data_IF_811391065185
#
_entry.id   IF_811391065185
#
_cell.length_a   1.000
_cell.length_b   1.000
_cell.length_c   1.000
_cell.angle_alpha   90.00
_cell.angle_beta   90.00
_cell.angle_gamma   90.00
#
_symmetry.space_group_name_H-M   'P 1'
#
loop_
_entity.id
_entity.type
_entity.pdbx_description
1 polymer ?
#
# COMPACT_ATOMS: atom_id res chain seq x y z
N UNK A 1 4.64 22.22 -4.75
CA UNK A 1 4.57 22.95 -5.46
C UNK A 1 2.94 23.02 -6.02
N UNK A 2 2.38 24.12 -6.54
CA UNK A 2 0.85 23.26 -7.75
C UNK A 2 1.44 22.36 -8.43
N UNK A 3 0.40 21.38 -8.21
CA UNK A 3 0.57 20.36 -9.39
C UNK A 3 0.07 20.69 -10.37
N UNK A 4 0.66 20.41 -11.76
CA UNK A 4 0.56 20.54 -13.14
C UNK A 4 0.19 19.35 -13.74
N UNK A 5 -1.02 19.89 -14.99
CA UNK A 5 -0.76 18.72 -15.99
C UNK A 5 -0.32 19.05 -17.29
N UNK A 6 0.44 18.75 -17.12
CA UNK A 6 1.37 19.18 -18.60
C UNK A 6 1.04 17.92 -19.63
N UNK A 7 0.32 16.95 -19.73
CA UNK A 7 0.29 16.16 -20.10
C UNK A 7 -1.26 16.00 -20.78
N UNK A 8 -2.23 16.48 -19.99
CA UNK A 8 -3.52 16.92 -20.18
C UNK A 8 -3.92 15.36 -19.81
N UNK A 9 -3.85 14.76 -18.92
CA UNK A 9 -4.02 13.58 -18.24
C UNK A 9 -5.19 13.38 -17.45
N UNK A 10 -5.47 14.74 -16.40
CA UNK A 10 -6.30 15.11 -16.13
C UNK A 10 -8.14 14.80 -16.94
N UNK A 11 -9.27 13.70 -16.04
CA UNK A 11 -10.47 13.53 -16.90
C UNK A 11 -11.13 13.45 -15.58
N UNK A 12 -12.86 13.25 -16.30
CA UNK A 12 -13.52 13.15 -15.39
C UNK A 12 -14.07 11.64 -15.59
N UNK A 13 -14.25 10.39 -14.11
CA UNK A 13 -14.47 9.22 -13.78
C UNK A 13 -16.02 9.32 -13.25
N UNK A 14 -16.92 8.83 -14.16
CA UNK A 14 -18.41 8.47 -13.83
C UNK A 14 -18.58 7.00 -13.04
N UNK A 15 -18.55 7.32 -12.01
CA UNK A 15 -19.14 6.39 -11.11
C UNK A 15 -20.53 6.38 -10.48
N UNK A 16 -21.27 5.47 -10.16
CA UNK A 16 -22.40 5.13 -9.07
C UNK A 16 -22.53 6.31 -7.71
N UNK A 17 -21.43 6.27 -6.89
CA UNK A 17 -21.08 7.63 -6.16
C UNK A 17 -20.91 8.88 -6.72
N UNK A 18 -21.04 9.09 -7.98
CA UNK A 18 -20.91 10.74 -8.75
C UNK A 18 -19.35 11.03 -9.28
N UNK A 19 -19.05 11.55 -10.19
CA UNK A 19 -18.40 12.23 -10.79
C UNK A 19 -16.94 12.06 -9.88
N UNK A 20 -16.24 11.70 -10.50
CA UNK A 20 -14.68 11.87 -9.76
C UNK A 20 -13.57 12.40 -10.74
N UNK A 21 -12.45 13.13 -10.18
CA UNK A 21 -11.41 13.42 -10.98
C UNK A 21 -10.29 12.58 -11.46
N UNK A 22 -10.10 12.01 -12.14
CA UNK A 22 -8.53 10.48 -12.68
C UNK A 22 -7.88 11.80 -13.13
N UNK A 23 -6.54 10.93 -13.25
CA UNK A 23 -5.59 11.30 -14.17
C UNK A 23 -5.00 9.83 -15.34
N UNK A 24 -5.45 9.77 -16.02
CA UNK A 24 -5.46 8.88 -17.13
C UNK A 24 -4.01 8.70 -17.63
N UNK A 25 -3.68 7.11 -17.51
CA UNK A 25 -2.38 6.62 -17.55
C UNK A 25 -2.59 7.16 -19.58
N UNK A 26 -3.02 6.71 -20.31
CA UNK A 26 -4.08 6.22 -21.29
C UNK A 26 -3.08 8.20 -22.18
N UNK A 27 -3.08 9.01 -21.51
CA UNK A 27 -2.43 10.30 -22.00
C UNK A 27 -1.48 10.68 -22.54
N UNK A 28 -0.54 9.80 -21.59
CA UNK A 28 1.00 9.61 -22.17
C UNK A 28 1.26 8.96 -23.29
N UNK A 29 0.35 7.87 -24.06
CA UNK A 29 0.74 7.48 -25.08
C UNK A 29 -0.25 8.78 -26.25
N UNK A 30 -1.28 9.18 -26.09
CA UNK A 30 -1.40 10.45 -26.86
C UNK A 30 -0.47 11.75 -27.00
N UNK A 31 0.20 12.05 -25.77
CA UNK A 31 0.93 12.66 -25.74
C UNK A 31 2.50 12.24 -26.45
N UNK A 32 2.88 10.66 -27.10
CA UNK A 32 3.98 10.18 -27.74
C UNK A 32 4.74 9.79 -26.42
N UNK A 33 4.78 9.88 -25.49
CA UNK A 33 5.92 9.64 -24.60
C UNK A 33 6.33 7.90 -24.75
N UNK A 34 5.24 7.52 -24.21
CA UNK A 34 5.36 5.82 -24.31
C UNK A 34 4.33 4.87 -24.53
N UNK A 35 4.49 3.58 -24.92
CA UNK A 35 3.20 2.77 -24.73
C UNK A 35 3.15 2.37 -23.65
N UNK A 36 1.85 2.82 -22.79
CA UNK A 36 2.04 2.28 -21.17
C UNK A 36 0.90 1.24 -20.95
N UNK A 37 0.50 0.61 -22.23
CA UNK A 37 0.04 -0.79 -22.27
C UNK A 37 0.56 -2.16 -21.52
N UNK A 38 1.77 -2.10 -22.50
CA UNK A 38 3.10 -3.10 -22.04
C UNK A 38 3.65 -3.08 -20.90
N UNK A 39 3.40 -1.93 -20.00
CA UNK A 39 4.17 -1.87 -18.95
C UNK A 39 3.11 -2.80 -17.58
N UNK A 40 4.50 -3.66 -17.01
CA UNK A 40 3.63 -4.11 -15.43
C UNK A 40 2.69 -3.24 -14.44
N UNK A 41 1.65 -4.37 -14.76
CA UNK A 41 0.25 -3.53 -13.33
C UNK A 41 1.38 -2.65 -12.27
N UNK A 42 2.18 -3.34 -11.37
CA UNK A 42 2.60 -2.64 -10.36
C UNK A 42 3.63 -1.27 -11.17
N UNK A 43 4.01 -1.18 -11.73
CA UNK A 43 4.86 -0.23 -12.57
C UNK A 43 3.90 1.17 -13.15
N UNK A 44 2.69 0.79 -13.45
CA UNK A 44 1.60 1.49 -14.54
C UNK A 44 0.78 2.04 -12.79
N UNK A 45 1.10 1.52 -11.29
CA UNK A 45 0.61 2.07 -10.37
C UNK A 45 1.76 3.57 -9.72
N UNK A 46 3.00 3.15 -9.88
CA UNK A 46 4.03 4.21 -9.78
C UNK A 46 3.58 5.54 -10.44
N UNK A 47 3.36 5.04 -12.25
CA UNK A 47 3.47 6.30 -12.80
C UNK A 47 2.20 6.89 -12.66
N UNK A 48 1.02 6.28 -12.64
CA UNK A 48 -0.07 7.20 -11.62
C UNK A 48 -0.04 7.88 -10.78
N UNK A 49 1.02 7.73 -9.91
CA UNK A 49 1.13 7.96 -8.34
C UNK A 49 2.34 9.74 -8.95
N UNK A 50 3.42 9.06 -10.08
CA UNK A 50 3.81 10.41 -10.14
C UNK A 50 3.39 11.51 -11.23
N UNK A 51 2.23 10.89 -12.36
CA UNK A 51 1.81 11.77 -13.23
C UNK A 51 0.80 12.15 -12.23
N UNK A 52 -0.18 12.05 -11.53
CA UNK A 52 -1.33 12.37 -10.56
C UNK A 52 -0.54 13.80 -9.38
N UNK A 53 0.85 13.84 -9.57
CA UNK A 53 1.37 14.28 -8.25
C UNK A 53 2.56 14.95 -8.57
N UNK A 54 2.57 15.17 -10.33
CA UNK A 54 3.60 16.17 -11.00
C UNK A 54 3.21 17.28 -10.47
N UNK A 55 4.10 17.90 -9.83
CA UNK A 55 4.85 19.18 -9.35
C UNK A 55 5.51 20.08 -9.83
N UNK A 56 6.38 20.01 -10.06
CA UNK A 56 7.87 20.39 -11.24
C UNK A 56 9.16 20.56 -9.97
N UNK A 57 8.49 20.03 -9.04
CA UNK A 57 10.09 19.82 -7.69
C UNK A 57 10.29 18.77 -7.17
N UNK A 58 9.28 18.25 -6.02
CA UNK A 58 9.45 16.77 -6.00
C UNK A 58 8.82 15.86 -7.07
N UNK A 59 8.25 16.04 -7.94
CA UNK A 59 7.99 14.93 -9.28
C UNK A 59 7.98 15.75 -10.18
N UNK A 60 9.06 15.33 -10.73
CA UNK A 60 9.69 16.25 -12.26
C UNK A 60 8.95 15.18 -13.13
N UNK A 61 8.32 16.44 -14.70
CA UNK A 61 8.48 15.90 -15.75
C UNK A 61 9.15 14.77 -16.08
N UNK A 62 9.84 14.42 -16.14
CA UNK A 62 11.40 13.76 -16.49
C UNK A 62 11.06 12.59 -15.45
N UNK A 63 10.70 12.19 -14.48
CA UNK A 63 10.37 11.40 -13.69
C UNK A 63 9.32 10.84 -14.43
N UNK A 64 8.46 11.18 -14.81
CA UNK A 64 7.33 10.53 -15.44
C UNK A 64 7.31 10.18 -16.94
N UNK A 65 8.04 10.54 -17.56
CA UNK A 65 8.29 10.42 -19.04
C UNK A 65 9.52 8.66 -18.53
N UNK A 66 10.15 8.89 -17.51
CA UNK A 66 11.50 7.73 -16.86
C UNK A 66 10.28 6.49 -16.76
N UNK A 67 9.74 6.27 -15.94
CA UNK A 67 9.03 5.33 -15.36
C UNK A 67 8.11 4.86 -16.81
N UNK A 68 7.33 5.83 -17.29
CA UNK A 68 6.47 5.54 -18.41
C UNK A 68 6.90 5.00 -19.27
N UNK A 69 8.59 5.07 -19.80
CA UNK A 69 9.68 4.23 -20.65
C UNK A 69 9.79 3.27 -19.84
N UNK A 70 9.92 2.63 -18.60
CA UNK A 70 10.23 1.56 -17.89
C UNK A 70 10.68 0.51 -18.94
N UNK A 71 12.03 0.11 -18.87
CA UNK A 71 12.24 -1.10 -19.49
C UNK A 71 14.14 -1.26 -19.46
N UNK A 72 14.76 -2.17 -20.12
CA UNK A 72 16.24 -2.49 -19.72
C UNK A 72 17.26 -1.11 -19.26
N UNK A 73 17.11 -0.09 -19.85
CA UNK A 73 17.97 1.34 -19.59
C UNK A 73 17.41 1.52 -18.46
N UNK A 74 15.98 1.55 -18.07
CA UNK A 74 15.68 2.49 -16.90
C UNK A 74 15.56 1.69 -15.68
N UNK A 75 15.24 0.68 -15.88
CA UNK A 75 14.96 -0.18 -14.36
C UNK A 75 16.12 -0.74 -13.84
N UNK A 76 16.23 -0.60 -12.56
CA UNK A 76 17.58 -0.52 -11.65
C UNK A 76 18.67 -0.09 -11.53
N UNK A 77 18.56 1.16 -12.56
CA UNK A 77 19.38 2.02 -12.89
C UNK A 77 19.21 3.78 -12.36
N UNK A 78 17.63 3.92 -12.71
CA UNK A 78 16.90 5.71 -12.57
C UNK A 78 16.56 5.76 -11.40
N UNK A 79 16.74 6.55 -9.96
CA UNK A 79 16.31 7.00 -9.29
C UNK A 79 14.75 7.54 -9.56
N UNK A 80 13.48 7.22 -9.00
CA UNK A 80 12.12 7.67 -9.06
C UNK A 80 11.64 8.39 -8.03
N UNK A 81 11.06 9.43 -7.76
CA UNK A 81 10.23 10.23 -6.44
C UNK A 81 8.84 8.76 -6.15
N UNK A 82 8.45 8.70 -5.11
CA UNK A 82 7.26 7.60 -5.54
C UNK A 82 6.53 8.40 -3.65
N UNK A 83 5.04 8.57 -4.20
CA UNK A 83 4.44 9.12 -2.82
C UNK A 83 3.24 8.72 -2.82
N UNK A 84 3.26 7.77 -1.79
CA UNK A 84 2.25 6.37 -1.49
C UNK A 84 0.82 7.04 -0.99
N UNK A 85 -0.20 6.55 -1.25
CA UNK A 85 -1.87 7.08 -0.99
C UNK A 85 -1.86 7.38 0.63
N UNK A 86 -1.34 6.39 1.22
CA UNK A 86 -1.07 6.18 2.60
C UNK A 86 -0.09 5.72 3.33
N UNK A 87 0.49 5.72 4.65
CA UNK A 87 0.83 4.60 5.59
C UNK A 87 0.39 3.84 6.90
N UNK A 88 0.92 2.48 7.05
CA UNK A 88 0.49 1.61 8.21
C UNK A 88 1.55 1.78 9.16
N UNK A 89 1.19 1.08 10.41
CA UNK A 89 1.98 1.27 11.59
C UNK A 89 1.21 0.06 12.46
N UNK A 90 2.39 -0.40 13.13
CA UNK A 90 2.28 -1.61 13.92
C UNK A 90 2.15 -0.65 15.42
N UNK A 91 2.11 -1.50 16.77
CA UNK A 91 2.44 -0.70 17.84
C UNK A 91 4.37 -0.34 18.45
N UNK A 92 5.10 -1.42 18.11
CA UNK A 92 6.17 -1.34 18.41
C UNK A 92 6.92 -0.34 17.59
N UNK A 93 6.88 0.16 16.02
CA UNK A 93 7.46 0.71 15.28
C UNK A 93 6.47 2.29 15.53
N UNK A 94 5.12 2.32 15.45
CA UNK A 94 4.26 3.32 15.53
C UNK A 94 4.18 3.68 16.92
N UNK A 95 4.19 3.49 18.29
CA UNK A 95 4.93 4.48 19.35
C UNK A 95 6.04 5.13 19.24
N UNK A 96 7.48 4.80 18.58
CA UNK A 96 8.25 5.81 18.01
C UNK A 96 8.52 6.34 17.38
N UNK A 97 7.26 6.31 16.04
CA UNK A 97 7.33 7.60 15.39
C UNK A 97 5.96 8.05 15.42
N UNK A 98 5.34 8.38 17.22
CA UNK A 98 4.54 9.20 17.54
C UNK A 98 4.93 10.12 18.28
N UNK A 99 6.03 9.58 19.24
CA UNK A 99 7.29 10.14 19.84
C UNK A 99 8.24 11.21 18.64
N UNK A 100 8.48 10.67 17.77
CA UNK A 100 9.13 11.21 17.04
C UNK A 100 8.66 12.85 16.00
N UNK A 101 7.13 12.30 15.83
CA UNK A 101 5.98 13.55 15.46
C UNK A 101 5.64 14.50 16.92
N UNK A 102 5.91 14.16 18.00
CA UNK A 102 5.81 14.90 19.26
C UNK A 102 7.10 15.71 19.15
N UNK A 103 8.42 15.16 19.32
CA UNK A 103 9.67 15.74 19.25
C UNK A 103 9.71 16.78 18.84
N UNK A 104 9.20 16.50 17.22
CA UNK A 104 9.19 17.72 16.16
C UNK A 104 8.45 18.60 15.96
N UNK A 105 7.40 18.68 16.93
CA UNK A 105 6.65 19.48 17.00
C UNK A 105 7.58 20.54 18.14
N UNK A 106 7.73 19.82 19.79
CA UNK A 106 8.56 20.42 20.31
C UNK A 106 9.84 21.68 19.22
N UNK A 107 10.62 20.40 18.58
CA UNK A 107 11.73 21.54 17.98
C UNK A 107 11.41 22.39 17.38
N UNK A 108 9.90 22.92 16.44
CA UNK A 108 9.47 23.60 15.24
C UNK A 108 9.18 24.86 16.62
N UNK A 109 8.36 23.92 17.71
CA UNK A 109 8.38 25.36 18.90
C UNK A 109 9.24 26.47 18.79
N UNK A 110 10.28 25.69 19.64
CA UNK A 110 11.77 26.29 20.19
C UNK A 110 12.12 26.88 18.78
N UNK A 111 11.98 26.58 17.49
CA UNK A 111 12.50 27.25 16.13
C UNK A 111 11.56 28.69 16.10
N UNK A 112 10.28 28.60 16.94
CA UNK A 112 9.48 29.62 16.76
C UNK A 112 8.88 29.77 15.41
N UNK A 113 8.77 28.44 15.16
CA UNK A 113 7.53 27.76 14.06
C UNK A 113 6.05 27.76 14.65
N UNK A 114 5.48 27.47 13.62
CA UNK A 114 4.12 26.61 14.13
C UNK A 114 3.87 25.18 14.47
N UNK A 115 4.26 24.51 15.50
CA UNK A 115 3.86 23.05 15.67
C UNK A 115 2.76 22.47 14.71
N UNK A 116 2.36 22.85 14.76
CA UNK A 116 0.36 22.43 13.89
C UNK A 116 1.29 21.64 12.90
N UNK A 117 2.09 22.77 11.90
CA UNK A 117 2.75 22.24 10.82
C UNK A 117 3.28 20.75 10.88
N UNK A 118 3.73 19.75 12.24
CA UNK A 118 3.99 18.85 12.29
C UNK A 118 3.00 17.84 12.21
N UNK A 119 2.27 17.48 11.04
CA UNK A 119 1.27 17.18 10.88
C UNK A 119 0.89 15.69 9.82
N UNK A 120 0.53 14.54 9.91
CA UNK A 120 0.15 13.53 8.97
C UNK A 120 -0.29 14.50 7.37
N UNK A 121 0.17 14.07 6.21
CA UNK A 121 -0.56 14.61 5.59
C UNK A 121 -1.01 13.76 4.40
N UNK A 122 -1.23 12.99 4.69
CA UNK A 122 -1.56 11.63 4.25
C UNK A 122 -2.38 10.69 5.50
N UNK A 123 -3.21 9.37 5.02
CA UNK A 123 -3.66 8.80 6.26
C UNK A 123 -2.91 7.71 6.86
N UNK A 124 -2.74 7.80 8.23
CA UNK A 124 -2.11 7.04 8.75
C UNK A 124 -3.11 6.12 9.62
N UNK A 125 -2.55 4.85 9.58
CA UNK A 125 -3.77 3.57 10.27
C UNK A 125 -2.56 3.35 11.29
N UNK A 126 -2.69 2.88 12.41
CA UNK A 126 -1.72 1.91 13.82
C UNK A 126 -3.07 1.61 14.09
N UNK A 127 -2.50 0.37 14.05
CA UNK A 127 -3.17 -1.28 14.82
C UNK A 127 -2.36 -1.60 15.70
N UNK A 128 -2.80 -1.78 16.76
CA UNK A 128 -2.14 -2.40 17.85
C UNK A 128 -1.90 -4.31 17.97
N UNK A 129 -1.03 -4.81 17.79
CA UNK A 129 -1.24 -6.04 17.56
C UNK A 129 -0.33 -6.99 18.35
N UNK A 130 0.85 -5.88 18.59
CA UNK A 130 2.25 -6.81 18.96
C UNK A 130 2.30 -7.03 20.51
N UNK A 131 1.45 -6.35 21.14
CA UNK A 131 1.86 -5.66 22.81
C UNK A 131 0.80 -7.59 23.56
N UNK A 132 -0.84 -8.56 22.71
CA UNK A 132 -0.85 -9.45 23.04
C UNK A 132 0.24 -10.46 23.47
N UNK A 133 0.51 -11.19 24.36
CA UNK A 133 1.09 -12.55 24.72
C UNK A 133 0.61 -13.92 25.21
N UNK A 134 0.59 -14.82 24.69
CA UNK A 134 0.15 -16.05 25.17
C UNK A 134 0.78 -16.80 26.44
N UNK A 135 0.13 -15.85 27.68
CA UNK A 135 0.29 -16.12 29.32
C UNK A 135 -0.75 -17.48 29.59
N UNK A 136 -2.00 -17.41 28.87
CA UNK A 136 -2.37 -18.77 29.18
C UNK A 136 -3.42 -18.94 27.92
N UNK A 137 -3.21 -20.26 27.53
CA UNK A 137 -3.76 -21.42 26.01
C UNK A 137 -4.59 -22.32 26.85
N UNK A 138 -5.24 -22.90 26.04
CA UNK A 138 -5.96 -24.30 26.28
C UNK A 138 -7.29 -24.22 26.80
N UNK A 139 -8.15 -22.95 27.05
CA UNK A 139 -8.76 -22.39 28.14
C UNK A 139 -9.87 -21.53 27.82
N UNK A 140 -11.08 -21.49 27.86
CA UNK A 140 -12.46 -20.54 27.08
C UNK A 140 -12.14 -19.22 28.19
N UNK A 141 -11.45 -19.46 29.11
CA UNK A 141 -10.61 -18.36 29.62
C UNK A 141 -9.22 -17.61 29.01
N UNK A 142 -8.59 -18.26 28.66
CA UNK A 142 -7.20 -17.79 28.08
C UNK A 142 -7.46 -16.18 27.51
N UNK A 143 -8.43 -16.30 26.37
CA UNK A 143 -8.44 -14.81 25.93
C UNK A 143 -8.54 -13.84 27.07
N UNK A 144 -9.72 -13.29 27.64
CA UNK A 144 -9.79 -12.64 28.76
C UNK A 144 -8.62 -12.49 29.52
N UNK A 145 -7.95 -13.25 30.27
CA UNK A 145 -6.77 -13.14 31.07
C UNK A 145 -5.65 -12.70 29.94
N UNK A 146 -5.30 -13.14 28.64
CA UNK A 146 -4.16 -12.41 28.34
C UNK A 146 -4.68 -11.33 27.48
N UNK A 147 -5.72 -10.50 27.46
CA UNK A 147 -6.01 -9.20 27.30
C UNK A 147 -6.00 -8.41 28.43
N UNK A 148 -6.72 -8.67 29.77
CA UNK A 148 -6.19 -8.31 30.86
C UNK A 148 -4.74 -7.82 31.37
N UNK A 149 -3.81 -9.11 30.95
CA UNK A 149 -2.46 -8.74 31.31
C UNK A 149 -1.88 -7.86 30.00
N UNK A 150 -2.30 -7.88 28.80
CA UNK A 150 -1.82 -6.74 27.87
C UNK A 150 -1.89 -5.77 28.21
N UNK A 151 -3.08 -5.21 28.69
CA UNK A 151 -3.59 -3.95 28.86
C UNK A 151 -3.02 -3.59 30.45
N UNK A 152 -2.71 -4.84 31.35
CA UNK A 152 -1.98 -4.20 32.64
C UNK A 152 -0.45 -3.38 32.39
N UNK A 153 -0.16 -4.48 30.74
CA UNK A 153 1.50 -3.82 31.04
C UNK A 153 1.99 -3.06 30.05
N UNK A 154 0.92 -2.92 29.21
CA UNK A 154 1.03 -2.01 28.16
C UNK A 154 -0.02 -0.41 28.52
N UNK A 155 -0.74 -0.12 29.45
CA UNK A 155 -1.37 0.85 29.75
C UNK A 155 -0.84 2.47 29.36
N UNK A 156 0.79 2.80 29.62
CA UNK A 156 1.13 4.20 29.56
C UNK A 156 1.58 3.67 27.88
N UNK A 157 1.62 2.98 27.07
CA UNK A 157 1.68 2.95 25.42
C UNK A 157 0.43 3.31 24.73
N UNK A 158 -0.63 2.80 25.13
CA UNK A 158 -1.82 2.98 25.29
C UNK A 158 -2.63 4.16 25.22
N UNK A 159 -2.39 4.94 26.52
CA UNK A 159 -2.43 6.30 26.67
C UNK A 159 -2.27 7.24 25.81
N UNK A 160 -0.61 6.70 25.68
CA UNK A 160 0.15 7.56 24.68
C UNK A 160 -0.35 7.74 23.28
N UNK A 161 -0.59 6.23 22.61
CA UNK A 161 -0.94 6.41 21.23
C UNK A 161 -2.98 7.48 21.10
N UNK A 162 -3.32 6.81 21.90
CA UNK A 162 -4.95 7.49 22.25
C UNK A 162 -4.46 9.15 22.11
N UNK A 163 -3.80 9.82 22.91
CA UNK A 163 -3.33 10.73 22.71
C UNK A 163 -2.69 11.53 21.49
N UNK A 164 -2.06 10.62 20.63
CA UNK A 164 -1.95 11.19 19.68
C UNK A 164 -2.93 10.63 18.49
N UNK A 165 -3.92 10.04 18.56
CA UNK A 165 -5.02 10.12 17.89
C UNK A 165 -5.91 11.65 18.00
N UNK A 166 -5.97 12.12 18.91
CA UNK A 166 -6.36 13.37 19.05
C UNK A 166 -5.53 14.44 18.92
N UNK A 167 -4.14 14.18 19.07
CA UNK A 167 -3.45 15.39 18.71
C UNK A 167 -2.83 15.48 17.15
N UNK A 168 -3.30 14.49 15.96
CA UNK A 168 -2.52 14.95 14.89
C UNK A 168 -3.86 14.20 13.99
N UNK A 169 -4.11 15.02 12.76
CA UNK A 169 -4.95 14.72 11.99
C UNK A 169 -4.52 14.05 11.20
N UNK A 170 -5.63 13.19 10.41
CA UNK A 170 -5.13 11.88 9.39
C UNK A 170 -4.91 10.91 10.58
N UNK A 171 -4.55 10.69 11.51
CA UNK A 171 -4.58 9.87 12.35
C UNK A 171 -5.12 8.50 13.01
N UNK A 172 -4.99 7.41 12.57
CA UNK A 172 -6.59 6.86 13.15
C UNK A 172 -5.31 5.41 13.89
N UNK A 173 -6.12 4.84 15.21
CA UNK A 173 -5.62 4.00 16.08
C UNK A 173 -6.74 2.72 15.81
N UNK A 174 -6.11 1.25 15.50
CA UNK A 174 -7.21 0.24 15.76
C UNK A 174 -6.78 0.15 17.06
N UNK A 175 -7.92 -0.43 18.01
CA UNK A 175 -7.74 -0.77 19.36
C UNK A 175 -6.93 -2.00 19.41
N UNK A 176 -6.64 -2.66 20.46
CA UNK A 176 -5.83 -4.06 20.67
C UNK A 176 -6.94 -4.67 20.63
N UNK A 177 -6.75 -6.16 20.54
CA UNK A 177 -7.76 -7.25 20.43
C UNK A 177 -8.85 -7.20 18.96
N UNK A 178 -8.43 -6.18 18.08
CA UNK A 178 -9.55 -6.48 16.80
C UNK A 178 -8.97 -7.37 15.81
N UNK A 179 -7.48 -7.81 15.85
CA UNK A 179 -6.75 -8.06 14.61
C UNK A 179 -5.68 -7.98 14.72
N UNK A 180 -5.16 -8.75 13.75
CA UNK A 180 -3.31 -8.33 12.90
C UNK A 180 -3.19 -7.02 12.22
N UNK A 181 -2.31 -6.53 12.18
CA UNK A 181 -2.34 -5.25 11.10
C UNK A 181 -2.49 -5.70 9.78
N UNK A 182 -2.00 -6.84 9.18
CA UNK A 182 -1.81 -7.34 7.79
C UNK A 182 -3.39 -7.74 7.22
N UNK A 183 -4.00 -8.32 8.45
CA UNK A 183 -4.93 -8.55 8.19
C UNK A 183 -6.66 -7.83 8.45
N UNK A 184 -6.05 -6.94 9.35
CA UNK A 184 -6.80 -5.52 9.16
C UNK A 184 -6.58 -4.59 8.54
N UNK A 185 -6.01 -4.82 7.78
CA UNK A 185 -5.30 -3.85 6.16
C UNK A 185 -5.95 -4.87 5.28
N UNK A 186 -6.38 -6.10 5.15
CA UNK A 186 -6.94 -6.87 4.04
C UNK A 186 -8.67 -6.45 3.66
N UNK A 187 -9.19 -6.78 5.33
CA UNK A 187 -10.05 -7.05 5.58
C UNK A 187 -10.97 -5.80 5.68
N UNK A 188 -10.39 -4.48 5.97
CA UNK A 188 -10.98 -3.19 6.27
C UNK A 188 -10.31 -2.05 6.02
N UNK A 189 -8.80 -1.90 6.32
CA UNK A 189 -8.27 -0.56 6.03
C UNK A 189 -8.01 -0.25 4.35
N UNK A 190 -7.39 -1.40 3.57
CA UNK A 190 -7.77 -1.22 2.25
C UNK A 190 -9.12 -0.97 1.24
N UNK A 191 -8.98 0.10 0.39
CA UNK A 191 -9.68 0.55 -0.12
C UNK A 191 -9.89 0.23 -1.91
N UNK A 192 -8.32 -0.68 -2.26
CA UNK A 192 -7.95 -0.92 -3.66
C UNK A 192 -7.63 1.07 -4.52
N UNK A 193 -9.39 1.20 -4.28
CA UNK A 193 -8.71 2.98 -5.42
C UNK A 193 -9.36 3.43 -3.91
N UNK A 194 -8.47 4.53 -3.58
CA UNK A 194 -8.46 6.19 -2.89
C UNK A 194 -9.24 6.98 -3.58
N UNK A 195 -9.81 7.61 -2.51
CA UNK A 195 -10.64 8.85 -2.90
C UNK A 195 -9.83 10.21 -1.85
N UNK A 196 -9.32 11.43 -2.63
CA UNK A 196 -9.08 11.92 -1.25
C UNK A 196 -9.48 14.32 -2.22
N UNK A 197 -9.95 14.42 -1.18
CA UNK A 197 -10.29 16.12 -1.72
C UNK A 197 -8.89 16.85 -2.24
N UNK A 198 -8.87 17.48 -3.10
CA UNK A 198 -7.98 18.09 -3.78
C UNK A 198 -8.12 19.30 -4.45
N UNK A 199 -7.70 20.47 -3.80
CA UNK A 199 -8.20 21.53 -4.55
C UNK A 199 -9.59 21.96 -4.76
N UNK A 200 -10.89 21.54 -3.99
CA UNK A 200 -11.91 21.27 -4.13
C UNK A 200 -12.62 20.40 -4.66
N UNK A 201 -12.01 19.49 -5.28
CA UNK A 201 -12.68 18.28 -6.56
C UNK A 201 -12.68 16.71 -5.63
N UNK A 202 -12.88 16.11 -5.91
CA UNK A 202 -12.80 14.78 -5.27
C UNK A 202 -11.68 13.86 -6.40
N UNK A 203 -11.01 13.57 -6.12
CA UNK A 203 -10.12 12.42 -7.11
C UNK A 203 -9.79 11.61 -6.66
N UNK A 204 -9.87 10.43 -7.57
CA UNK A 204 -9.61 8.85 -7.66
C UNK A 204 -8.20 8.26 -8.14
N UNK A 205 -7.63 7.50 -7.53
CA UNK A 205 -6.21 6.85 -7.58
C UNK A 205 -6.31 5.68 -7.06
N UNK A 206 -5.22 4.73 -7.41
CA UNK A 206 -5.04 3.50 -6.44
C UNK A 206 -4.55 3.55 -5.58
N UNK A 207 -5.22 2.37 -4.60
CA UNK A 207 -4.53 2.71 -2.95
C UNK A 207 -3.07 1.85 -3.25
N UNK A 208 -2.06 2.25 -2.18
CA UNK A 208 -0.62 2.47 -2.23
C UNK A 208 -0.14 2.92 -0.73
N UNK A 209 0.65 2.08 -0.31
CA UNK A 209 1.27 2.20 1.42
C UNK A 209 2.67 1.66 1.56
N UNK A 210 3.13 2.41 1.89
CA UNK A 210 4.52 1.67 3.03
C UNK A 210 4.13 1.68 4.53
N UNK A 211 4.79 0.72 5.01
CA UNK A 211 4.15 -0.01 6.27
C UNK A 211 5.23 0.11 7.17
N UNK A 212 5.53 0.35 8.99
CA UNK A 212 6.95 0.37 9.52
C UNK A 212 6.92 -1.15 9.86
N UNK A 213 6.39 -2.07 8.62
CA UNK A 213 6.65 -3.75 8.87
C UNK A 213 6.87 -4.25 7.70
N UNK A 214 7.61 -5.09 7.55
CA UNK A 214 8.06 -6.24 6.39
C UNK A 214 7.46 -6.70 5.72
N UNK A 215 6.01 -7.43 6.27
CA UNK A 215 4.61 -8.04 6.28
C UNK A 215 3.49 -6.90 5.50
N UNK A 216 3.82 -5.50 5.40
CA UNK A 216 3.03 -5.46 4.56
C UNK A 216 2.85 -5.24 3.40
N UNK A 217 3.56 -6.23 2.55
CA UNK A 217 3.54 -6.66 1.28
C UNK A 217 2.42 -7.32 1.29
N UNK A 218 1.69 -8.48 2.00
CA UNK A 218 0.30 -9.07 1.97
C UNK A 218 -0.68 -8.45 1.58
N UNK A 219 -0.62 -7.28 1.77
CA UNK A 219 -1.95 -6.40 0.95
C UNK A 219 -1.79 -6.14 -0.71
N UNK A 220 -0.40 -6.95 -1.23
CA UNK A 220 -0.51 -6.72 -2.41
C UNK A 220 -1.27 -8.07 -3.35
N UNK A 221 -1.53 -8.72 -2.44
CA UNK A 221 -2.60 -10.01 -3.00
C UNK A 221 -3.73 -9.56 -3.05
N UNK A 222 -4.40 -8.19 -3.04
CA UNK A 222 -5.45 -7.45 -3.49
C UNK A 222 -5.14 -6.41 -4.31
N UNK A 223 -4.03 -6.01 -4.82
CA UNK A 223 -3.92 -5.62 -6.16
C UNK A 223 -3.37 -3.91 -5.36
N UNK A 224 -3.12 -3.73 -4.20
CA UNK A 224 -2.63 -2.67 -3.65
C UNK A 224 -0.90 -2.63 -3.41
N UNK A 225 -0.61 -1.56 -4.18
CA UNK A 225 1.62 -1.53 -4.10
C UNK A 225 1.54 -0.77 -2.59
N UNK A 226 2.23 -2.20 -2.08
CA UNK A 226 3.35 -1.35 -0.73
C UNK A 226 3.74 -2.68 -0.30
N UNK A 227 5.01 -1.87 0.50
CA UNK A 227 5.36 -2.65 1.04
C UNK A 227 6.22 -2.59 2.53
N UNK A 228 6.90 -2.92 3.30
CA UNK A 228 8.31 -2.74 4.52
C UNK A 228 8.91 -1.84 4.49
N UNK A 229 8.73 -0.91 5.41
CA UNK A 229 9.97 0.29 5.07
C UNK A 229 10.44 0.53 6.83
N UNK A 230 11.49 1.50 7.09
CA UNK A 230 11.95 2.22 8.15
C UNK A 230 11.20 2.97 8.91
N UNK A 231 10.90 3.01 10.50
CA UNK A 231 10.11 4.28 11.16
C UNK A 231 10.08 5.82 10.07
N UNK A 232 12.27 5.94 9.72
CA UNK A 232 12.03 7.62 9.53
C UNK A 232 11.48 7.46 7.95
N UNK A 233 11.22 6.78 7.11
CA UNK A 233 11.16 6.78 5.95
C UNK A 233 9.48 6.63 5.77
N UNK A 234 8.65 5.68 6.69
CA UNK A 234 7.61 5.95 7.10
C UNK A 234 6.76 7.56 7.80
N UNK A 235 7.94 7.93 8.31
CA UNK A 235 7.21 9.33 9.10
C UNK A 235 8.32 10.56 7.96
N UNK A 236 8.54 10.29 6.89
CA UNK A 236 9.07 11.41 5.57
C UNK A 236 7.80 11.19 5.13
N UNK A 237 7.19 10.26 4.55
CA UNK A 237 5.90 10.02 3.99
C UNK A 237 5.14 10.54 4.82
N UNK A 238 4.53 10.76 6.00
CA UNK A 238 3.37 11.11 6.84
C UNK A 238 3.76 12.46 6.83
N UNK A 239 4.81 12.74 6.53
CA UNK A 239 5.34 14.42 6.14
C UNK A 239 5.43 15.09 4.95
N UNK A 240 4.75 14.09 4.01
CA UNK A 240 4.63 14.27 2.59
C UNK A 240 5.94 13.93 1.77
N UNK A 241 7.30 13.67 2.05
CA UNK A 241 8.11 13.67 1.18
C UNK A 241 7.97 12.09 0.72
N UNK A 242 8.63 12.21 -0.64
CA UNK A 242 8.35 11.39 -1.18
C UNK A 242 9.58 10.10 -1.08
N UNK A 243 9.09 8.92 -1.34
CA UNK A 243 10.31 7.80 -1.06
C UNK A 243 11.35 7.96 -2.43
N UNK A 244 12.71 8.00 -2.42
CA UNK A 244 13.06 7.82 -3.55
C UNK A 244 13.69 6.39 -3.53
N UNK A 245 13.45 5.95 -4.64
CA UNK A 245 14.04 4.29 -5.01
C UNK A 245 14.45 4.28 -6.31
N UNK A 246 15.17 3.29 -6.24
CA UNK A 246 15.64 2.81 -8.09
C UNK A 246 14.55 2.02 -8.50
N UNK A 247 13.71 2.67 -10.00
CA UNK A 247 12.76 2.22 -10.88
C UNK A 247 13.02 0.73 -10.80
N UNK A 248 12.18 0.38 -10.35
CA UNK A 248 12.41 -1.52 -9.71
C UNK A 248 12.26 -2.44 -11.54
N UNK A 249 13.44 -3.84 -11.20
CA UNK A 249 13.47 -4.81 -11.86
C UNK A 249 12.06 -5.38 -11.60
N UNK A 250 11.07 -5.67 -12.26
CA UNK A 250 9.87 -6.55 -12.72
C UNK A 250 10.20 -8.07 -13.09
N UNK A 251 10.38 -9.31 -12.14
CA UNK A 251 10.16 -10.85 -12.67
C UNK A 251 8.60 -11.13 -12.41
N UNK A 252 8.32 -11.52 -13.41
CA UNK A 252 7.25 -12.23 -13.86
C UNK A 252 7.13 -13.87 -13.49
N UNK A 253 5.97 -14.11 -12.55
CA UNK A 253 5.76 -15.30 -12.02
C UNK A 253 4.90 -15.87 -12.53
N UNK A 254 5.13 -16.63 -13.98
CA UNK A 254 3.85 -17.42 -14.08
C UNK A 254 3.25 -18.55 -13.65
N UNK A 255 2.33 -19.07 -12.56
CA UNK A 255 1.43 -19.71 -12.44
C UNK A 255 0.57 -20.27 -13.12
N UNK A 256 1.11 -21.77 -13.49
CA UNK A 256 0.28 -22.39 -14.69
C UNK A 256 -0.31 -23.68 -13.61
N UNK A 257 -1.68 -24.53 -13.90
CA UNK A 257 -2.65 -25.46 -13.67
C UNK A 257 -2.90 -25.61 -12.46
N UNK A 258 -3.29 -26.10 -11.61
CA UNK A 258 -4.38 -26.32 -10.54
C UNK A 258 -2.89 -26.49 -8.97
N UNK A 259 -4.01 -26.26 -7.79
CA UNK A 259 -3.21 -26.81 -6.76
C UNK A 259 -3.75 -28.49 -7.17
N UNK A 260 -2.78 -29.62 -6.58
CA UNK A 260 -2.95 -30.89 -6.69
C UNK A 260 -4.48 -31.38 -5.26
N UNK A 261 -5.16 -32.36 -5.36
CA UNK A 261 -5.89 -32.53 -3.96
C UNK A 261 -4.83 -32.95 -2.68
N UNK A 262 -5.59 -32.17 -1.74
CA UNK A 262 -4.47 -32.10 -0.35
C UNK A 262 -3.26 -31.33 -0.21
N UNK A 263 -3.19 -30.28 -1.47
CA UNK A 263 -1.98 -29.01 -1.13
C UNK A 263 -3.23 -27.95 -0.67
N UNK A 264 -2.24 -27.02 0.10
CA UNK A 264 -2.61 -26.37 0.92
C UNK A 264 -1.88 -25.08 0.38
N UNK A 265 -2.44 -23.75 0.16
CA UNK A 265 -2.07 -22.18 0.43
C UNK A 265 -0.63 -21.74 0.75
N UNK A 266 0.11 -22.99 2.04
CA UNK A 266 0.88 -23.01 2.78
C UNK A 266 2.18 -23.93 1.44
N UNK A 267 1.33 -25.09 1.34
CA UNK A 267 2.30 -25.70 0.30
C UNK A 267 2.77 -24.94 -0.76
N UNK A 268 1.97 -24.07 -1.26
CA UNK A 268 2.27 -23.05 -2.67
C UNK A 268 2.89 -22.49 -2.63
N UNK A 269 2.76 -21.47 -1.04
CA UNK A 269 4.20 -20.12 -0.59
C UNK A 269 5.57 -20.78 -0.51
N UNK A 270 5.19 -21.98 0.06
CA UNK A 270 6.62 -22.32 0.50
C UNK A 270 7.09 -22.29 -0.69
N UNK A 271 6.79 -23.08 -1.72
CA UNK A 271 7.37 -23.47 -3.16
C UNK A 271 7.51 -22.57 -3.93
N UNK A 272 6.85 -21.45 -4.06
CA UNK A 272 7.05 -20.18 -4.35
C UNK A 272 8.19 -19.65 -3.71
N UNK A 273 8.22 -19.02 -2.78
CA UNK A 273 9.59 -18.41 -1.85
C UNK A 273 10.69 -19.72 -2.03
N UNK A 274 10.68 -20.53 -1.82
CA UNK A 274 12.23 -21.61 -2.81
C UNK A 274 12.20 -21.24 -3.62
N UNK A 275 11.61 -21.17 -4.92
CA UNK A 275 11.76 -21.10 -6.20
C UNK A 275 12.41 -19.07 -6.54
N UNK A 276 11.72 -18.60 -5.59
CA UNK A 276 12.41 -17.05 -5.90
C UNK A 276 13.34 -16.99 -5.35
N UNK A 277 13.90 -17.32 -4.30
CA UNK A 277 15.13 -17.46 -3.27
C UNK A 277 16.17 -17.73 -4.39
N UNK A 278 15.91 -19.29 -4.75
CA UNK A 278 16.90 -19.70 -6.04
C UNK A 278 16.99 -18.81 -7.15
N UNK A 279 16.06 -18.27 -7.62
CA UNK A 279 16.35 -16.93 -8.82
C UNK A 279 17.04 -15.43 -8.45
N UNK A 280 17.09 -15.24 -7.30
CA UNK A 280 17.76 -14.09 -6.79
C UNK A 280 16.84 -12.74 -7.32
N UNK A 281 15.98 -12.23 -6.36
CA UNK A 281 15.03 -11.35 -6.31
C UNK A 281 15.13 -10.19 -6.05
N UNK A 282 15.99 -10.29 -5.04
CA UNK A 282 16.25 -9.03 -3.98
C UNK A 282 16.52 -7.48 -4.33
N UNK A 283 15.67 -6.96 -4.08
CA UNK A 283 15.03 -5.41 -4.33
C UNK A 283 14.43 -5.50 -5.68
N UNK A 284 13.87 -6.57 -5.92
CA UNK A 284 13.34 -6.45 -7.61
C UNK A 284 11.78 -6.37 -6.96
N UNK A 285 10.56 -6.00 -7.80
CA UNK A 285 9.33 -6.34 -7.72
C UNK A 285 9.10 -8.01 -8.29
N UNK A 286 8.29 -8.57 -7.85
CA UNK A 286 8.15 -9.92 -8.26
C UNK A 286 6.24 -9.83 -9.07
N UNK A 287 5.59 -9.83 -9.56
CA UNK A 287 4.80 -9.97 -10.61
C UNK A 287 3.83 -10.76 -11.03
N UNK A 288 2.90 -11.53 -10.41
CA UNK A 288 2.37 -12.38 -10.58
C UNK A 288 1.44 -12.83 -11.60
N UNK A 289 1.66 -14.26 -12.54
CA UNK A 289 0.34 -13.56 -13.87
C UNK A 289 0.47 -15.11 -14.24
N UNK A 290 -0.94 -15.33 -15.46
CA UNK A 290 -0.30 -16.86 -16.10
C UNK A 290 -2.15 -17.13 -15.58
N UNK A 291 -2.49 -18.57 -16.64
CA UNK A 291 -3.98 -18.71 -15.93
C UNK A 291 -3.80 -19.16 -14.56
N UNK A 292 -3.41 -19.56 -14.04
CA UNK A 292 -3.02 -19.86 -12.43
C UNK A 292 -3.62 -19.01 -11.32
N UNK A 293 -3.36 -17.67 -11.63
CA UNK A 293 -4.06 -16.43 -10.94
C UNK A 293 -5.36 -16.84 -10.69
N UNK A 294 -6.14 -16.68 -11.99
CA UNK A 294 -7.51 -17.14 -11.94
C UNK A 294 -8.23 -17.92 -10.82
N UNK A 295 -7.53 -19.21 -10.29
CA UNK A 295 -7.79 -19.86 -9.69
C UNK A 295 -7.44 -20.03 -7.72
N UNK A 296 -6.98 -18.98 -7.68
CA UNK A 296 -6.21 -19.16 -6.76
C UNK A 296 -7.63 -18.09 -5.92
N UNK A 297 -7.90 -18.06 -4.59
CA UNK A 297 -8.67 -16.96 -3.85
C UNK A 297 -7.61 -15.85 -3.35
N UNK A 298 -8.86 -15.09 -3.21
CA UNK A 298 -7.69 -13.87 -2.48
C UNK A 298 -7.11 -14.40 -1.18
N UNK A 299 -7.52 -14.80 0.09
CA UNK A 299 -6.24 -15.19 1.09
C UNK A 299 -5.06 -15.98 0.20
N UNK A 300 -5.49 -16.62 -0.60
CA UNK A 300 -3.90 -17.52 -1.11
C UNK A 300 -2.94 -16.35 -1.71
N UNK A 301 -3.83 -15.59 -2.67
CA UNK A 301 -2.45 -14.39 -2.92
C UNK A 301 -2.25 -13.76 -1.89
N UNK A 302 -2.85 -13.19 -0.75
CA UNK A 302 -2.33 -12.71 0.45
C UNK A 302 -1.60 -13.31 0.94
N UNK A 303 -1.88 -14.63 1.22
CA UNK A 303 -0.24 -15.66 1.73
C UNK A 303 0.76 -15.75 0.95
N UNK A 304 1.17 -15.28 -0.39
CA UNK A 304 1.75 -15.52 -1.34
C UNK A 304 2.69 -14.03 -1.22
N UNK A 305 1.99 -13.24 -1.18
CA UNK A 305 2.59 -12.05 -1.42
C UNK A 305 3.08 -11.57 -0.17
N UNK A 306 2.59 -11.88 1.29
CA UNK A 306 3.07 -11.86 2.82
C UNK A 306 4.26 -12.45 2.55
N UNK A 307 4.90 -13.68 2.21
CA UNK A 307 6.20 -13.77 2.19
C UNK A 307 7.14 -12.97 1.23
N UNK A 308 6.87 -12.26 0.71
CA UNK A 308 7.91 -11.32 -0.05
C UNK A 308 9.23 -11.09 0.45
N UNK A 309 9.18 -10.50 1.45
CA UNK A 309 10.76 -10.37 2.62
C UNK A 309 11.52 -11.57 2.69
N UNK A 310 10.53 -12.32 3.15
CA UNK A 310 11.41 -14.12 3.10
C UNK A 310 12.07 -14.61 1.80
N UNK A 311 11.35 -14.10 0.68
CA UNK A 311 12.29 -14.53 -0.42
C UNK A 311 13.37 -13.01 -1.48
N UNK A 312 12.78 -12.18 -0.16
CA UNK A 312 14.15 -10.86 -0.16
C UNK A 312 13.73 -9.77 -1.53
N UNK A 313 12.57 -9.81 -2.18
CA UNK A 313 11.78 -9.30 -3.11
C UNK A 313 11.39 -7.68 -2.00
N UNK A 314 11.24 -6.67 -3.17
CA UNK A 314 10.48 -5.46 -2.44
C UNK A 314 9.31 -5.82 -2.17
N UNK A 315 8.80 -6.71 -3.04
CA UNK A 315 7.14 -6.88 -2.90
C UNK A 315 6.89 -8.19 -3.50
N UNK A 316 5.97 -8.70 -3.76
CA UNK A 316 4.84 -9.90 -4.70
C UNK A 316 3.33 -9.51 -5.33
N UNK A 317 3.24 -8.80 -6.21
CA UNK A 317 2.25 -8.24 -6.54
C UNK A 317 1.64 -9.07 -7.68
N UNK A 318 -0.45 -9.16 -7.05
CA UNK A 318 -1.16 -9.84 -7.50
C UNK A 318 -1.79 -8.34 -8.13
N UNK A 319 -2.41 -8.39 -9.93
CA UNK A 319 -3.02 -7.45 -10.29
C UNK A 319 -4.80 -7.81 -9.81
N UNK A 320 -5.31 -6.39 -10.07
CA UNK A 320 -7.11 -6.37 -9.72
C UNK A 320 -7.54 -7.22 -11.11
N UNK A 321 -8.12 -8.08 -10.78
CA UNK A 321 -9.31 -8.85 -11.46
C UNK A 321 -10.78 -9.47 -10.46
N UNK A 322 -11.42 -10.44 -11.24
CA UNK A 322 -12.69 -10.18 -10.96
C UNK A 322 -12.72 -11.45 -9.24
N UNK A 323 -11.11 -11.90 -8.90
CA UNK A 323 -11.67 -12.41 -7.38
C UNK A 323 -11.59 -11.18 -6.52
N UNK A 324 -10.21 -9.79 -7.13
CA UNK A 324 -10.43 -8.91 -6.06
C UNK A 324 -11.86 -8.36 -6.19
N UNK A 325 -12.71 -8.01 -6.76
CA UNK A 325 -14.23 -7.65 -6.47
C UNK A 325 -15.00 -8.41 -5.62
N UNK A 326 -14.78 -9.61 -5.84
CA UNK A 326 -15.79 -10.90 -5.23
C UNK A 326 -15.15 -10.81 -3.88
N UNK A 327 -13.70 -10.84 -3.96
CA UNK A 327 -13.37 -10.78 -1.93
C UNK A 327 -14.02 -9.03 -1.67
N UNK A 328 -13.97 -8.30 -2.11
CA UNK A 328 -14.57 -6.58 -1.44
C UNK A 328 -16.19 -7.01 -1.13
N UNK A 329 -16.83 -7.30 -2.06
CA UNK A 329 -17.76 -7.91 -1.46
C UNK A 329 -18.03 -8.89 -0.70
N UNK A 330 -17.15 -9.83 -0.70
CA UNK A 330 -17.18 -10.92 0.47
C UNK A 330 -16.99 -10.37 2.08
N UNK A 331 -15.85 -9.55 1.73
CA UNK A 331 -15.68 -8.66 3.14
C UNK A 331 -16.93 -7.34 3.26
N UNK A 332 -17.55 -7.05 3.19
CA UNK A 332 -18.71 -6.23 3.50
C UNK A 332 -18.22 -4.72 2.83
N UNK A 333 -17.66 -4.76 2.24
CA UNK A 333 -17.38 -3.67 1.09
C UNK A 333 -18.28 -3.07 0.70
N UNK A 334 -18.81 -1.54 0.46
CA UNK A 334 -19.93 -0.80 0.40
C UNK A 334 -19.79 -0.87 -1.05
N UNK A 335 -20.81 -0.79 -1.82
CA UNK A 335 -21.14 -1.33 -3.47
C UNK A 335 -20.20 -0.46 -4.21
N UNK A 336 -21.36 1.13 -3.84
CA UNK A 336 -20.42 2.52 -4.47
C UNK A 336 -18.68 2.09 -4.86
N UNK A 337 -17.93 1.54 -3.71
CA UNK A 337 -16.69 1.33 -3.74
C UNK A 337 -16.41 -0.11 -4.74
N UNK A 338 -17.26 -0.86 -4.87
CA UNK A 338 -16.53 -1.99 -5.50
C UNK A 338 -16.86 -1.57 -7.35
N UNK A 339 -18.23 -0.40 -7.75
CA UNK A 339 -18.21 0.32 -8.61
C UNK A 339 -17.13 0.96 -9.05
N UNK A 340 -16.56 1.73 -7.74
CA UNK A 340 -15.59 2.44 -8.69
C UNK A 340 -14.12 1.72 -8.70
N UNK A 341 -13.99 0.64 -7.82
CA UNK A 341 -12.82 0.19 -8.10
C UNK A 341 -12.45 -0.77 -9.57
N UNK A 342 -13.94 -1.41 -9.71
CA UNK A 342 -14.10 -1.89 -11.09
C UNK A 342 -13.64 -1.16 -11.95
N UNK A 343 -14.36 0.00 -11.96
CA UNK A 343 -14.27 1.13 -13.94
C UNK A 343 -13.31 2.05 -13.96
N UNK A 344 -12.84 2.08 -12.59
CA UNK A 344 -11.42 2.98 -11.99
C UNK A 344 -9.91 2.21 -12.79
N UNK A 345 -10.06 0.85 -12.57
CA UNK A 345 -8.83 -0.09 -13.02
C UNK A 345 -9.29 -0.51 -13.85
N UNK A 346 -10.12 -0.43 -14.56
CA UNK A 346 -10.54 -0.74 -16.26
C UNK A 346 -10.66 0.45 -16.64
N UNK A 347 -10.55 1.43 -16.45
CA UNK A 347 -10.47 2.89 -17.08
C UNK A 347 -8.67 3.24 -17.56
N UNK A 348 -8.22 2.31 -16.34
CA UNK A 348 -6.73 2.71 -16.10
C UNK A 348 -5.82 1.89 -16.56
N UNK A 349 -6.74 0.70 -17.06
CA UNK A 349 -5.59 -0.64 -17.74
C UNK A 349 -4.93 -1.23 -16.30
N UNK A 350 -5.45 -1.27 -15.12
CA UNK A 350 -4.89 -1.62 -14.40
C UNK A 350 -5.97 -2.90 -14.08
N UNK A 351 -6.84 -3.59 -14.31
CA UNK A 351 -7.77 -4.64 -14.21
C UNK A 351 -7.31 -5.91 -15.19
N UNK A 352 -7.07 -6.93 -14.48
CA UNK A 352 -6.16 -8.39 -15.67
C UNK A 352 -7.34 -8.89 -15.75
N UNK A 353 -7.50 -9.17 -16.82
CA UNK A 353 -8.65 -10.03 -18.22
C UNK A 353 -8.14 -11.25 -18.03
#
# INVERSE_FOLDING_TARGET
MARQDIFNARDELKTDGGPLTIYRLDALEKAGVASVNRLPFSIKVLLEAALRQLDGFEVTQEAVETIANWGPDTAGKVEIPFKPARVILQDFTGVPSVVDLAALRSAMARLGGDPKKINPLVPVDLVIDHSVQVDRFGSIFALFYNAEREFERNRERYEFLKWGQQAFDNFRVVPPATGIVHQVNLEYLAKVVQTGKVNGNVEAYPDSLVGTDSHTTMINGLGVLGWGVGGIEAEAVMLGQPIYMLLPDVVGFKLTGELPEGATATDLVLRVTEMLRQKGVVGKFVEYYGPGVGKLSLPDRATIANMSPEYGATMGFFPVDDETLRYLIGTGRDEELVDLVERYTKEQGLFRT
#
